data_IF_531496472510
#
_entry.id   IF_531496472510
#
_cell.length_a   1.000
_cell.length_b   1.000
_cell.length_c   1.000
_cell.angle_alpha   90.00
_cell.angle_beta   90.00
_cell.angle_gamma   90.00
#
_symmetry.space_group_name_H-M   'P 1'
#
loop_
_entity.id
_entity.type
_entity.pdbx_description
1 polymer ?
#
# COMPACT_ATOMS: atom_id res chain seq x y z
N UNK A 1 -9.25 15.37 40.14
CA UNK A 1 -9.48 16.46 39.00
C UNK A 1 -8.95 15.57 37.57
N UNK A 2 -7.83 14.33 37.34
CA UNK A 2 -7.86 14.12 35.81
C UNK A 2 -8.66 13.63 35.02
N UNK A 3 -10.06 13.47 36.02
CA UNK A 3 -10.92 12.49 34.86
C UNK A 3 -11.92 13.71 33.95
N UNK A 4 -12.00 15.07 34.53
CA UNK A 4 -12.75 15.78 33.98
C UNK A 4 -12.07 16.74 32.96
N UNK A 5 -10.50 16.36 33.13
CA UNK A 5 -9.69 16.97 32.08
C UNK A 5 -9.87 16.39 31.25
N UNK A 6 -9.74 15.10 31.00
CA UNK A 6 -9.97 13.37 29.68
C UNK A 6 -11.14 14.00 29.24
N UNK A 7 -12.22 13.84 29.67
CA UNK A 7 -13.68 14.15 29.24
C UNK A 7 -13.31 15.65 28.26
N UNK A 8 -12.77 16.74 28.84
CA UNK A 8 -13.11 17.93 27.78
C UNK A 8 -11.86 17.64 26.77
N UNK A 9 -11.09 16.80 26.83
CA UNK A 9 -10.24 16.83 26.00
C UNK A 9 -10.65 15.33 24.63
N UNK A 10 -12.00 14.98 24.84
CA UNK A 10 -11.96 13.90 23.87
C UNK A 10 -13.08 14.55 23.63
N UNK A 11 -13.95 15.31 23.79
CA UNK A 11 -14.88 16.44 23.47
C UNK A 11 -14.14 17.65 22.46
N UNK A 12 -12.90 18.09 22.89
CA UNK A 12 -12.06 18.86 22.02
C UNK A 12 -11.95 18.27 20.77
N UNK A 13 -11.37 17.35 20.72
CA UNK A 13 -10.82 16.31 19.75
C UNK A 13 -12.26 16.08 18.54
N UNK A 14 -13.16 15.59 19.62
CA UNK A 14 -14.53 15.44 18.93
C UNK A 14 -14.74 16.96 17.82
N UNK A 15 -14.84 18.08 18.77
CA UNK A 15 -15.07 19.14 17.21
C UNK A 15 -14.01 19.87 17.01
N UNK A 16 -12.42 19.64 17.01
CA UNK A 16 -11.70 19.88 16.16
C UNK A 16 -11.82 18.87 14.70
N UNK A 17 -12.43 17.45 14.78
CA UNK A 17 -12.71 16.69 14.08
C UNK A 17 -13.41 17.18 12.94
N UNK A 18 -14.71 17.41 13.42
CA UNK A 18 -15.97 18.01 13.00
C UNK A 18 -15.36 19.31 11.72
N UNK A 19 -15.30 20.35 12.76
CA UNK A 19 -14.81 21.45 11.97
C UNK A 19 -13.88 21.34 11.09
N UNK A 20 -13.04 20.64 10.82
CA UNK A 20 -12.20 20.22 10.06
C UNK A 20 -12.43 19.73 8.54
N UNK A 21 -13.23 18.52 8.80
CA UNK A 21 -13.56 18.06 7.78
C UNK A 21 -15.14 17.82 7.93
N UNK A 22 -15.87 17.68 8.49
CA UNK A 22 -17.00 17.27 8.00
C UNK A 22 -18.43 18.66 8.04
N UNK A 23 -17.90 19.71 8.97
CA UNK A 23 -18.62 21.04 8.49
C UNK A 23 -18.55 22.24 7.18
N UNK A 24 -19.42 22.06 6.22
CA UNK A 24 -19.23 23.06 5.28
C UNK A 24 -18.28 23.88 4.93
N UNK A 25 -17.71 24.76 6.27
CA UNK A 25 -16.88 25.19 5.83
C UNK A 25 -15.48 24.48 5.96
N UNK A 26 -15.24 23.38 6.98
CA UNK A 26 -13.97 22.52 6.78
C UNK A 26 -14.07 22.07 5.51
N UNK A 27 -15.59 21.16 5.20
CA UNK A 27 -15.20 21.05 3.95
C UNK A 27 -14.78 21.48 2.43
N UNK A 28 -15.21 22.54 2.34
CA UNK A 28 -14.75 23.70 0.99
C UNK A 28 -13.28 23.89 1.67
N UNK A 29 -13.20 24.02 2.63
CA UNK A 29 -11.43 24.66 2.37
C UNK A 29 -10.49 23.56 2.48
N UNK A 30 -10.88 22.39 2.39
CA UNK A 30 -10.26 20.94 2.29
C UNK A 30 -10.35 21.15 0.72
N UNK A 31 -11.54 21.05 -0.61
CA UNK A 31 -11.54 20.90 -1.36
C UNK A 31 -10.60 22.11 -2.29
N UNK A 32 -10.78 23.44 -2.06
CA UNK A 32 -10.02 24.14 -1.93
C UNK A 32 -8.53 23.92 -2.13
N UNK A 33 -8.08 23.13 -0.67
CA UNK A 33 -6.51 23.00 -1.20
C UNK A 33 -6.35 21.77 -1.56
N UNK A 34 -7.00 21.05 -2.22
CA UNK A 34 -7.29 19.71 -2.93
C UNK A 34 -6.95 19.99 -4.61
N UNK A 35 -7.31 21.14 -4.74
CA UNK A 35 -7.94 22.09 -6.51
C UNK A 35 -5.91 22.38 -5.83
N UNK A 36 -5.75 23.49 -5.22
CA UNK A 36 -4.98 24.16 -5.50
C UNK A 36 -3.70 23.09 -5.28
N UNK A 37 -3.21 22.37 -4.72
CA UNK A 37 -2.56 21.14 -5.11
C UNK A 37 -2.36 20.07 -6.11
N UNK A 38 -3.17 20.14 -6.43
CA UNK A 38 -3.64 19.83 -7.76
C UNK A 38 -2.19 18.79 -8.94
N UNK A 39 -1.98 20.39 -9.28
CA UNK A 39 -0.59 20.29 -10.20
C UNK A 39 0.88 19.29 -9.31
N UNK A 40 0.77 19.77 -8.23
CA UNK A 40 1.59 19.20 -7.38
C UNK A 40 1.39 17.60 -7.15
N UNK A 41 0.48 17.39 -6.64
CA UNK A 41 -0.47 15.69 -6.69
C UNK A 41 -0.67 15.20 -8.11
N UNK A 42 -0.43 16.15 -8.85
CA UNK A 42 0.26 14.97 -10.01
C UNK A 42 1.04 14.73 -10.84
N UNK A 43 2.17 15.53 -10.26
CA UNK A 43 3.69 15.54 -10.24
C UNK A 43 4.01 14.09 -9.43
N UNK A 44 3.90 14.21 -8.09
CA UNK A 44 4.03 13.22 -7.05
C UNK A 44 3.19 12.06 -7.39
N UNK A 45 2.21 11.93 -7.99
CA UNK A 45 1.54 10.83 -8.26
C UNK A 45 2.32 9.80 -9.57
N UNK A 46 3.09 10.45 -10.68
CA UNK A 46 3.17 9.83 -11.57
C UNK A 46 5.25 9.44 -11.04
N UNK A 47 5.74 10.46 -10.20
CA UNK A 47 7.34 10.35 -9.35
C UNK A 47 6.94 9.05 -8.67
N UNK A 48 5.68 8.62 -8.03
CA UNK A 48 5.68 7.36 -6.99
C UNK A 48 5.40 6.44 -7.20
N UNK A 49 4.40 6.61 -7.67
CA UNK A 49 3.13 5.50 -8.92
C UNK A 49 3.58 4.39 -9.69
N UNK A 50 4.64 5.30 -10.84
CA UNK A 50 4.79 4.25 -11.85
C UNK A 50 6.28 3.47 -11.83
N UNK A 51 7.17 4.04 -11.39
CA UNK A 51 8.31 2.97 -10.57
C UNK A 51 8.07 2.01 -9.49
N UNK A 52 6.62 2.43 -8.63
CA UNK A 52 6.16 1.22 -8.05
C UNK A 52 5.20 0.15 -8.35
N UNK A 53 4.32 0.54 -9.80
CA UNK A 53 3.60 -0.29 -10.62
C UNK A 53 4.69 -0.87 -11.35
N UNK A 54 5.59 -0.59 -11.79
CA UNK A 54 6.55 -1.12 -12.36
C UNK A 54 7.67 -2.04 -11.96
N UNK A 55 7.78 -1.98 -10.79
CA UNK A 55 8.83 -2.86 -9.80
C UNK A 55 8.50 -4.03 -9.73
N UNK A 56 6.36 -3.76 -9.20
CA UNK A 56 5.73 -4.70 -8.93
C UNK A 56 4.86 -5.84 -9.84
N UNK A 57 5.11 -4.69 -10.99
CA UNK A 57 4.86 -5.97 -12.40
C UNK A 57 6.37 -7.05 -12.73
N UNK A 58 7.03 -6.01 -12.09
CA UNK A 58 8.17 -6.91 -13.51
C UNK A 58 8.94 -7.87 -12.13
N UNK A 59 9.00 -7.72 -10.75
CA UNK A 59 8.98 -8.80 -9.65
C UNK A 59 8.00 -9.91 -9.14
N UNK A 60 6.40 -9.34 -9.50
CA UNK A 60 5.25 -10.05 -9.60
C UNK A 60 6.05 -11.31 -10.54
N UNK A 61 5.72 -10.47 -11.96
CA UNK A 61 5.96 -11.96 -13.12
C UNK A 61 7.11 -12.84 -12.93
N UNK A 62 8.56 -11.90 -12.31
CA UNK A 62 9.51 -13.01 -12.08
C UNK A 62 8.95 -14.36 -11.00
N UNK A 63 8.24 -14.02 -9.97
CA UNK A 63 7.41 -15.38 -9.16
C UNK A 63 6.51 -15.60 -9.57
N UNK A 64 6.00 -15.60 -11.12
CA UNK A 64 4.83 -16.12 -11.57
C UNK A 64 3.44 -16.12 -11.08
N UNK A 65 3.29 -14.21 -10.29
CA UNK A 65 1.95 -14.04 -9.72
C UNK A 65 0.99 -13.88 -10.90
N UNK A 66 -0.47 -13.66 -10.69
CA UNK A 66 -0.86 -13.26 -11.80
C UNK A 66 -1.24 -11.68 -12.08
N UNK A 67 -0.97 -11.08 -13.24
CA UNK A 67 -1.04 -9.37 -12.60
C UNK A 67 -2.43 -8.96 -12.02
N UNK A 68 -3.20 -10.17 -11.63
CA UNK A 68 -4.84 -9.22 -11.00
C UNK A 68 -4.19 -9.01 -9.45
N UNK A 69 -3.27 -10.36 -9.12
CA UNK A 69 -3.48 -10.69 -7.84
C UNK A 69 -2.75 -9.05 -7.57
N UNK A 70 -2.18 -8.27 -8.14
CA UNK A 70 -0.81 -7.24 -7.57
C UNK A 70 -1.84 -6.32 -7.00
N UNK A 71 -2.74 -6.06 -6.27
CA UNK A 71 -3.18 -5.03 -5.92
C UNK A 71 -2.89 -3.82 -6.04
N UNK A 72 -1.87 -3.24 -5.47
CA UNK A 72 -1.45 -2.02 -5.95
C UNK A 72 -1.06 -1.73 -6.94
N UNK A 73 -1.23 -2.46 -8.60
CA UNK A 73 -1.29 -2.55 -9.88
C UNK A 73 -3.05 -2.49 -9.78
N UNK A 74 -3.97 -3.43 -9.33
CA UNK A 74 -5.37 -3.21 -9.62
C UNK A 74 -6.13 -2.58 -9.04
N UNK A 75 -5.49 -1.42 -8.22
CA UNK A 75 -5.96 -0.64 -6.89
C UNK A 75 -6.98 0.71 -7.72
N UNK A 76 -7.31 0.59 -8.80
CA UNK A 76 -8.29 1.56 -9.33
C UNK A 76 -10.00 1.38 -8.71
N UNK A 77 -10.60 2.67 -8.62
CA UNK A 77 -12.22 2.74 -8.30
C UNK A 77 -12.39 3.57 -9.20
N UNK A 78 -13.80 3.15 -10.35
CA UNK A 78 -14.35 3.80 -10.71
C UNK A 78 -15.36 4.98 -9.54
N UNK A 79 -15.28 6.34 -9.88
CA UNK A 79 -16.22 7.06 -9.20
C UNK A 79 -17.38 7.59 -10.23
N UNK A 80 -18.63 6.95 -9.72
CA UNK A 80 -20.05 7.90 -9.65
C UNK A 80 -20.69 8.82 -8.75
N UNK A 81 -20.77 10.12 -9.08
CA UNK A 81 -22.34 10.62 -8.70
C UNK A 81 -23.36 9.94 -8.02
N UNK A 82 -23.55 10.20 -6.56
CA UNK A 82 -24.36 9.40 -5.87
C UNK A 82 -25.87 10.23 -6.64
N UNK A 83 -27.16 9.42 -6.67
CA UNK A 83 -28.28 9.77 -6.22
C UNK A 83 -28.70 10.92 -5.40
N UNK A 84 -30.25 11.42 -5.70
CA UNK A 84 -30.64 12.45 -4.56
C UNK A 84 -30.92 11.59 -3.25
N UNK A 85 -31.38 10.90 -3.14
CA UNK A 85 -31.90 10.01 -2.18
C UNK A 85 -30.14 9.69 -1.43
N UNK A 86 -29.39 9.13 -2.35
CA UNK A 86 -28.36 8.93 -1.73
C UNK A 86 -27.57 9.78 -0.71
N UNK A 87 -27.54 11.05 -1.45
CA UNK A 87 -27.04 12.42 -0.89
C UNK A 87 -27.66 12.91 0.00
N UNK A 88 -28.93 12.42 0.54
CA UNK A 88 -29.76 13.06 1.65
C UNK A 88 -29.59 11.93 3.09
N UNK A 89 -28.99 10.68 2.41
CA UNK A 89 -28.45 9.59 3.24
C UNK A 89 -27.20 9.65 3.76
N UNK A 90 -26.11 11.12 2.69
CA UNK A 90 -25.07 11.28 2.93
C UNK A 90 -24.07 10.63 2.34
N UNK A 91 -24.57 9.63 1.61
CA UNK A 91 -23.54 9.45 0.08
C UNK A 91 -23.50 10.20 -0.45
N UNK A 92 -22.16 10.99 -0.98
CA UNK A 92 -21.34 12.09 -1.40
C UNK A 92 -20.99 11.33 -2.95
N UNK A 93 -20.33 10.15 -2.81
CA UNK A 93 -19.62 9.93 -3.97
C UNK A 93 -19.79 8.20 -3.85
N UNK A 94 -19.94 7.62 -5.16
CA UNK A 94 -19.89 5.95 -4.63
C UNK A 94 -18.80 5.45 -5.69
N UNK A 95 -18.42 4.26 -5.27
CA UNK A 95 -16.53 3.85 -5.15
C UNK A 95 -17.35 2.21 -5.31
N UNK A 96 -16.86 2.06 -7.08
CA UNK A 96 -17.01 0.86 -7.57
C UNK A 96 -15.45 0.49 -7.79
N UNK A 97 -15.34 -1.33 -7.72
CA UNK A 97 -13.98 -1.37 -8.22
C UNK A 97 -14.35 -1.56 -9.23
N UNK A 98 -13.01 -0.87 -10.12
CA UNK A 98 -12.59 -1.30 -11.58
C UNK A 98 -12.72 -2.59 -11.75
N UNK A 99 -13.71 -3.23 -12.79
CA UNK A 99 -13.18 -4.44 -13.56
C UNK A 99 -12.78 -4.98 -14.27
N UNK A 100 -11.22 -5.47 -13.79
CA UNK A 100 -10.18 -5.72 -15.07
C UNK A 100 -10.81 -7.02 -16.04
N UNK A 101 -11.50 -7.59 -15.60
CA UNK A 101 -11.85 -9.16 -16.44
C UNK A 101 -12.29 -8.22 -17.39
N UNK A 102 -12.94 -7.33 -17.56
CA UNK A 102 -13.66 -7.24 -18.91
C UNK A 102 -12.74 -6.32 -20.06
N UNK A 103 -12.06 -5.01 -19.51
CA UNK A 103 -11.40 -4.76 -20.24
C UNK A 103 -9.29 -4.94 -20.64
N UNK A 104 -9.22 -5.67 -19.30
CA UNK A 104 -7.55 -6.28 -19.84
C UNK A 104 -7.94 -7.70 -19.44
N UNK A 105 -8.55 -8.37 -19.90
CA UNK A 105 -8.52 -9.66 -19.65
C UNK A 105 -7.11 -10.72 -19.53
N UNK A 106 -6.49 -10.18 -20.07
CA UNK A 106 -4.79 -10.72 -20.33
C UNK A 106 -4.38 -10.65 -18.80
N UNK A 107 -4.69 -9.97 -18.06
CA UNK A 107 -4.31 -9.47 -16.50
C UNK A 107 -4.59 -11.22 -15.61
N UNK A 108 -5.55 -11.68 -16.26
CA UNK A 108 -6.23 -12.58 -14.75
C UNK A 108 -5.36 -14.08 -14.83
N UNK A 109 -4.38 -13.74 -15.67
CA UNK A 109 -3.40 -15.11 -15.57
C UNK A 109 -1.96 -14.50 -16.58
N UNK A 110 -1.02 -14.77 -15.75
CA UNK A 110 0.29 -14.27 -15.86
C UNK A 110 1.09 -14.80 -17.29
N UNK A 111 0.75 -15.95 -17.98
CA UNK A 111 1.22 -16.31 -19.14
C UNK A 111 0.34 -15.74 -20.38
N UNK A 112 -0.93 -15.20 -19.93
CA UNK A 112 -1.50 -14.84 -20.94
C UNK A 112 -1.19 -13.63 -21.40
N UNK A 113 -1.15 -12.63 -20.11
CA UNK A 113 -0.20 -11.03 -19.87
C UNK A 113 1.15 -11.33 -20.50
N UNK A 114 1.76 -11.94 -20.56
CA UNK A 114 2.93 -12.51 -21.05
C UNK A 114 2.55 -12.61 -22.44
N UNK A 115 2.48 -13.86 -23.17
CA UNK A 115 2.30 -13.24 -24.76
C UNK A 115 1.66 -12.48 -25.44
N UNK A 116 0.62 -11.74 -24.59
CA UNK A 116 0.13 -10.71 -25.49
C UNK A 116 0.98 -9.18 -25.18
N UNK A 117 1.88 -9.61 -24.21
CA UNK A 117 2.54 -7.80 -23.62
C UNK A 117 3.74 -8.16 -24.39
N UNK A 118 4.58 -9.11 -24.24
CA UNK A 118 5.92 -9.25 -24.80
C UNK A 118 6.07 -10.01 -25.96
N UNK A 119 7.45 -9.83 -26.75
CA UNK A 119 7.88 -10.32 -28.15
C UNK A 119 8.53 -11.73 -27.72
N UNK A 120 8.17 -12.64 -28.77
CA UNK A 120 8.91 -13.64 -28.26
C UNK A 120 10.43 -14.41 -27.66
N UNK A 121 10.83 -13.34 -28.68
CA UNK A 121 11.87 -13.69 -28.03
C UNK A 121 12.52 -13.59 -26.87
N UNK A 122 11.88 -12.63 -26.06
CA UNK A 122 12.30 -11.83 -24.79
C UNK A 122 11.31 -13.15 -24.02
N UNK A 123 10.14 -14.07 -24.39
CA UNK A 123 9.22 -14.92 -23.49
C UNK A 123 10.33 -16.21 -23.24
N UNK A 124 10.85 -16.67 -24.45
CA UNK A 124 11.57 -17.41 -24.00
C UNK A 124 12.60 -17.19 -22.99
N UNK A 125 13.31 -16.68 -23.31
CA UNK A 125 14.80 -16.03 -22.47
C UNK A 125 13.76 -15.63 -20.81
N UNK A 126 12.89 -15.27 -20.74
CA UNK A 126 12.51 -14.87 -19.58
C UNK A 126 11.46 -15.75 -18.85
N UNK A 127 10.92 -16.88 -19.18
CA UNK A 127 10.57 -17.95 -19.01
C UNK A 127 11.35 -18.98 -18.18
N UNK A 128 12.95 -19.26 -18.67
CA UNK A 128 13.91 -19.74 -17.73
C UNK A 128 13.61 -18.73 -16.50
N UNK A 129 13.68 -17.63 -16.53
CA UNK A 129 14.21 -16.74 -15.32
C UNK A 129 13.05 -16.71 -14.60
N UNK A 130 11.92 -17.03 -14.63
CA UNK A 130 10.92 -17.34 -13.36
C UNK A 130 11.11 -18.51 -12.27
N UNK A 131 11.02 -18.17 -11.15
CA UNK A 131 10.60 -19.35 -10.49
C UNK A 131 8.82 -19.61 -10.55
N UNK A 132 8.99 -21.23 -9.45
CA UNK A 132 7.57 -21.76 -9.88
C UNK A 132 7.34 -21.73 -8.64
N UNK A 133 5.74 -20.98 -8.12
CA UNK A 133 5.17 -21.35 -7.02
C UNK A 133 5.25 -22.85 -6.83
N UNK A 134 5.89 -23.27 -5.45
CA UNK A 134 5.75 -25.00 -5.24
C UNK A 134 5.08 -25.67 -4.69
N UNK A 135 4.20 -26.63 -5.72
CA UNK A 135 3.31 -27.10 -5.45
C UNK A 135 3.91 -28.42 -4.73
N UNK A 136 3.08 -29.03 -3.48
CA UNK A 136 3.60 -30.21 -2.51
C UNK A 136 3.58 -31.61 -3.17
N UNK A 137 4.35 -32.25 -3.32
CA UNK A 137 5.32 -33.56 -4.31
C UNK A 137 6.08 -33.16 -5.23
N UNK A 138 5.39 -32.24 -5.76
CA UNK A 138 5.65 -32.05 -7.10
C UNK A 138 6.73 -30.21 -7.27
N UNK A 139 7.00 -29.51 -6.33
CA UNK A 139 8.10 -28.63 -6.39
C UNK A 139 9.50 -29.12 -6.19
N UNK A 140 10.58 -28.70 -6.83
CA UNK A 140 11.43 -28.49 -6.83
C UNK A 140 12.47 -27.69 -6.03
N UNK A 141 13.23 -28.31 -4.78
CA UNK A 141 13.83 -27.75 -3.68
C UNK A 141 15.12 -26.50 -4.43
N UNK A 142 14.96 -25.16 -4.03
CA UNK A 142 15.67 -24.27 -4.78
C UNK A 142 15.64 -23.57 -5.94
N UNK A 143 14.23 -24.16 -7.22
CA UNK A 143 13.79 -23.44 -8.55
C UNK A 143 12.16 -23.18 -7.81
N UNK A 144 11.83 -23.64 -6.59
CA UNK A 144 9.92 -23.41 -6.18
C UNK A 144 10.11 -22.87 -5.38
N UNK A 145 9.06 -22.61 -4.52
CA UNK A 145 8.81 -21.16 -3.43
C UNK A 145 7.88 -22.22 -2.90
N UNK A 146 8.03 -22.55 -1.47
CA UNK A 146 6.90 -22.98 -0.46
C UNK A 146 6.88 -22.34 0.55
N UNK A 147 5.31 -22.77 0.89
CA UNK A 147 3.87 -21.94 1.58
C UNK A 147 3.90 -20.49 0.79
N UNK A 148 2.81 -20.46 0.03
CA UNK A 148 2.09 -20.07 -1.21
C UNK A 148 1.41 -18.64 -0.41
N UNK A 149 0.81 -19.07 0.37
CA UNK A 149 0.02 -17.52 0.73
C UNK A 149 0.10 -16.30 1.49
N UNK A 150 1.01 -16.88 2.54
CA UNK A 150 1.60 -15.92 3.54
C UNK A 150 2.83 -15.18 2.51
N UNK A 151 3.53 -16.15 1.95
CA UNK A 151 4.09 -15.24 0.89
C UNK A 151 4.19 -14.50 0.02
N UNK A 152 2.93 -15.13 -0.71
CA UNK A 152 2.27 -14.70 -2.01
C UNK A 152 1.66 -13.01 -1.16
N UNK A 153 1.19 -13.04 -0.08
CA UNK A 153 0.76 -11.83 0.50
C UNK A 153 1.71 -10.95 0.99
N UNK A 154 3.24 -11.25 1.41
CA UNK A 154 4.65 -10.31 1.53
C UNK A 154 4.73 -9.91 0.15
N UNK A 155 4.80 -9.98 -0.68
CA UNK A 155 4.95 -10.22 -2.01
C UNK A 155 4.29 -8.69 -2.64
N UNK A 156 3.02 -9.58 -2.65
CA UNK A 156 1.71 -9.26 -3.24
C UNK A 156 1.12 -7.43 -3.08
N UNK A 157 1.34 -6.91 -1.70
CA UNK A 157 1.15 -5.94 -1.05
C UNK A 157 2.35 -5.46 0.56
N UNK A 158 2.49 -6.52 1.15
CA UNK A 158 3.25 -6.26 2.20
C UNK A 158 4.28 -5.66 2.20
N UNK A 159 5.71 -5.67 1.73
CA UNK A 159 6.84 -5.22 1.17
C UNK A 159 6.28 -3.86 1.26
N UNK A 160 5.73 -3.67 -0.45
CA UNK A 160 5.19 -2.27 -0.82
C UNK A 160 4.26 -1.69 0.20
N UNK A 161 3.61 -2.29 1.12
CA UNK A 161 2.84 -1.81 2.42
C UNK A 161 3.76 -0.68 3.03
N UNK A 162 5.10 -2.00 3.73
CA UNK A 162 5.98 -1.33 4.40
C UNK A 162 6.68 -0.21 3.63
N UNK A 163 7.56 -0.30 2.72
CA UNK A 163 8.08 0.87 2.00
C UNK A 163 6.99 2.31 2.46
N UNK A 164 6.02 2.05 1.57
CA UNK A 164 5.02 3.39 1.81
C UNK A 164 4.72 3.81 3.39
N UNK A 165 4.70 2.99 4.38
CA UNK A 165 4.98 3.21 5.88
C UNK A 165 6.39 3.98 6.29
N UNK A 166 7.82 3.58 6.37
CA UNK A 166 8.85 3.80 6.29
C UNK A 166 9.70 4.34 4.86
N UNK A 167 10.59 5.63 5.65
CA UNK A 167 11.89 5.46 4.70
C UNK A 167 12.59 4.80 4.61
N UNK A 168 13.78 4.43 3.51
CA UNK A 168 14.59 3.31 3.73
C UNK A 168 15.65 3.51 4.52
N UNK A 169 15.48 3.27 5.92
CA UNK A 169 16.01 3.63 6.64
C UNK A 169 16.61 2.00 7.34
N UNK A 170 16.96 1.83 8.69
CA UNK A 170 16.93 0.67 9.55
C UNK A 170 15.91 0.06 9.92
N UNK A 171 14.56 0.83 10.15
CA UNK A 171 13.25 0.61 10.47
C UNK A 171 12.65 0.02 9.47
N UNK A 172 12.92 0.37 8.23
CA UNK A 172 12.71 -0.42 7.02
C UNK A 172 12.54 -1.64 6.90
N UNK A 173 13.94 -2.12 6.76
CA UNK A 173 15.14 -3.20 6.60
C UNK A 173 14.88 -4.19 7.59
N UNK A 174 14.71 -3.78 9.04
CA UNK A 174 14.89 -4.70 10.39
C UNK A 174 13.45 -5.56 10.03
N UNK A 175 12.19 -4.56 9.91
CA UNK A 175 10.63 -4.84 9.41
C UNK A 175 10.61 -6.00 8.58
N UNK A 176 11.38 -5.37 7.39
CA UNK A 176 11.20 -6.57 6.26
C UNK A 176 11.70 -7.93 6.33
N UNK A 177 12.66 -7.44 7.05
CA UNK A 177 14.00 -9.09 7.86
C UNK A 177 12.99 -9.80 8.34
N UNK A 178 12.61 -9.50 9.17
CA UNK A 178 11.46 -9.74 10.15
C UNK A 178 10.06 -10.41 9.40
N UNK A 179 9.57 -10.22 8.11
CA UNK A 179 8.41 -10.48 7.29
C UNK A 179 8.68 -11.23 6.97
N UNK A 180 9.70 -11.54 6.21
CA UNK A 180 10.41 -12.22 5.35
C UNK A 180 10.81 -13.58 6.45
N UNK A 181 11.58 -13.53 7.15
CA UNK A 181 11.74 -14.71 8.12
C UNK A 181 10.36 -15.25 8.29
N UNK A 182 9.47 -14.52 8.16
CA UNK A 182 7.84 -15.50 8.90
C UNK A 182 7.34 -15.90 8.08
N UNK A 183 7.44 -15.14 6.56
CA UNK A 183 6.78 -15.77 5.62
C UNK A 183 7.61 -17.07 4.90
N UNK A 184 8.68 -17.02 5.21
CA UNK A 184 9.67 -18.36 4.65
C UNK A 184 10.05 -17.61 3.42
N UNK A 185 9.62 -16.48 3.25
CA UNK A 185 10.73 -15.71 1.96
C UNK A 185 11.98 -15.85 1.59
N UNK A 186 12.23 -16.32 0.57
CA UNK A 186 13.58 -16.47 -0.07
C UNK A 186 14.21 -14.91 0.66
N UNK A 187 15.31 -15.20 1.35
CA UNK A 187 15.94 -13.72 1.72
C UNK A 187 16.59 -12.82 0.53
N UNK A 188 16.67 -13.00 -0.98
CA UNK A 188 16.85 -12.55 -2.09
C UNK A 188 15.45 -11.38 -2.05
N UNK A 189 14.24 -12.09 -1.57
CA UNK A 189 13.02 -11.09 -2.37
C UNK A 189 13.17 -9.72 -2.14
N UNK A 190 13.55 -9.34 -0.98
CA UNK A 190 13.53 -7.93 -0.13
C UNK A 190 14.25 -7.38 -1.02
N UNK A 191 15.78 -7.44 -1.28
CA UNK A 191 17.12 -7.10 -2.26
C UNK A 191 16.51 -7.35 -3.74
N UNK A 192 15.78 -7.65 -4.43
CA UNK A 192 15.50 -7.96 -5.51
C UNK A 192 14.75 -6.45 -5.74
N UNK A 193 13.67 -6.48 -4.65
CA UNK A 193 12.03 -5.57 -4.75
C UNK A 193 13.04 -4.20 -4.86
N UNK A 194 13.95 -4.16 -3.59
CA UNK A 194 14.26 -2.72 -3.42
C UNK A 194 15.15 -2.05 -3.90
N UNK A 195 16.33 -3.21 -4.87
CA UNK A 195 17.17 -2.93 -5.48
C UNK A 195 16.48 -2.44 -6.99
N UNK A 196 15.52 -2.95 -7.48
CA UNK A 196 14.75 -3.23 -8.74
C UNK A 196 14.12 -1.32 -8.67
N UNK A 197 13.22 -1.11 -7.24
CA UNK A 197 12.62 -0.03 -7.20
C UNK A 197 13.88 1.28 -7.34
N UNK A 198 14.95 1.24 -6.60
CA UNK A 198 16.21 1.94 -6.35
C UNK A 198 16.37 2.47 -7.97
N UNK A 199 16.59 1.20 -8.69
CA UNK A 199 17.20 1.47 -9.64
C UNK A 199 16.00 2.29 -10.65
N UNK A 200 14.68 2.20 -10.87
CA UNK A 200 13.45 2.41 -11.66
C UNK A 200 13.56 3.92 -11.21
N UNK A 201 13.84 4.51 -9.83
CA UNK A 201 13.05 5.52 -9.50
C UNK A 201 14.57 6.81 -9.42
N UNK A 202 16.15 6.08 -9.61
CA UNK A 202 17.05 6.51 -9.67
C UNK A 202 16.97 6.55 -11.63
N UNK A 203 16.13 5.75 -12.46
CA UNK A 203 16.23 5.90 -13.77
C UNK A 203 15.51 7.19 -14.36
N UNK A 204 14.57 7.46 -13.14
CA UNK A 204 13.29 8.05 -13.60
C UNK A 204 13.81 9.24 -13.06
N UNK A 205 14.75 9.95 -12.40
CA UNK A 205 15.22 11.14 -11.96
C UNK A 205 16.40 11.60 -12.77
N UNK A 206 17.44 10.44 -13.23
CA UNK A 206 18.89 10.84 -13.64
C UNK A 206 19.08 10.55 -15.54
N UNK A 207 17.75 9.91 -15.86
CA UNK A 207 17.61 9.68 -17.12
C UNK A 207 16.43 9.55 -17.54
N UNK A 208 16.42 10.66 -18.77
CA UNK A 208 14.75 10.49 -19.42
C UNK A 208 14.63 8.97 -20.63
N UNK A 209 13.83 8.39 -19.40
CA UNK A 209 13.59 7.41 -20.24
C UNK A 209 11.75 6.81 -20.51
N UNK A 210 11.39 7.01 -21.77
CA UNK A 210 10.05 6.84 -22.02
C UNK A 210 9.16 5.47 -21.14
N UNK A 211 8.16 5.97 -20.98
CA UNK A 211 7.38 5.30 -20.07
C UNK A 211 7.76 5.18 -18.56
N UNK A 212 8.67 6.42 -17.98
CA UNK A 212 9.13 6.01 -16.72
C UNK A 212 9.26 7.46 -16.30
N UNK A 213 10.16 8.36 -17.39
CA UNK A 213 9.89 10.20 -16.67
C UNK A 213 9.32 11.26 -17.14
N UNK A 214 8.79 11.46 -16.20
CA UNK A 214 7.90 12.50 -16.63
C UNK A 214 8.37 13.82 -17.44
N UNK A 215 7.90 14.44 -17.95
CA UNK A 215 8.37 15.55 -19.07
C UNK A 215 9.21 16.62 -17.84
N UNK A 216 10.24 17.06 -18.04
CA UNK A 216 10.67 18.05 -17.12
C UNK A 216 11.30 17.79 -15.89
N UNK A 217 10.76 16.90 -15.88
CA UNK A 217 11.76 15.87 -14.17
C UNK A 217 12.53 15.19 -13.90
N UNK A 218 12.95 14.48 -15.68
CA UNK A 218 13.89 13.78 -15.74
C UNK A 218 15.27 14.70 -16.53
N UNK A 219 16.73 14.36 -16.49
CA UNK A 219 17.86 14.82 -16.59
C UNK A 219 18.17 13.57 -17.82
N UNK A 220 18.62 14.38 -18.74
CA UNK A 220 19.26 13.70 -20.14
C UNK A 220 20.55 13.26 -18.97
N UNK A 221 21.41 11.87 -19.34
CA UNK A 221 21.86 10.72 -18.87
C UNK A 221 23.17 11.11 -19.60
N UNK A 222 24.48 10.88 -19.12
CA UNK A 222 25.77 10.92 -19.96
C UNK A 222 25.38 8.89 -20.55
N UNK A 223 25.84 9.11 -21.77
CA UNK A 223 25.98 7.95 -22.07
C UNK A 223 27.20 7.33 -22.23
N UNK A 224 27.97 6.54 -21.96
CA UNK A 224 28.74 5.28 -21.85
C UNK A 224 28.33 4.11 -23.34
N UNK A 225 29.35 4.12 -24.50
CA UNK A 225 29.28 3.20 -25.49
C UNK A 225 27.60 3.10 -25.73
N UNK A 226 27.01 4.21 -25.48
CA UNK A 226 25.59 4.37 -26.19
C UNK A 226 24.53 4.10 -25.54
N UNK A 227 25.08 3.06 -24.10
CA UNK A 227 24.26 3.31 -22.64
C UNK A 227 24.25 4.15 -21.87
N UNK A 228 22.78 4.79 -21.38
CA UNK A 228 22.88 5.54 -20.53
C UNK A 228 22.80 5.16 -18.93
N UNK A 229 23.91 6.25 -18.38
CA UNK A 229 24.23 5.84 -17.58
C UNK A 229 24.10 6.54 -15.95
N UNK A 230 23.23 5.84 -15.18
CA UNK A 230 22.76 6.73 -14.22
C UNK A 230 23.29 6.10 -12.72
N UNK A 231 22.99 6.94 -11.58
CA UNK A 231 23.59 6.30 -10.39
C UNK A 231 22.44 5.47 -9.21
N UNK A 232 22.52 4.54 -9.07
CA UNK A 232 21.60 3.76 -8.29
C UNK A 232 22.52 3.33 -6.74
N UNK A 233 21.71 2.92 -6.45
CA UNK A 233 22.06 2.52 -4.70
C UNK A 233 21.42 0.52 -4.56
N UNK A 234 22.69 -0.32 -4.39
CA UNK A 234 22.42 -1.45 -3.61
C UNK A 234 21.48 -1.44 -2.85
N UNK A 235 20.84 -2.99 -2.45
CA UNK A 235 19.86 -3.13 -1.40
C UNK A 235 20.74 -2.54 -0.02
N UNK A 236 21.97 -2.47 0.22
CA UNK A 236 22.80 -2.63 1.10
C UNK A 236 23.05 -0.77 1.48
N UNK A 237 22.30 0.03 0.37
CA UNK A 237 22.84 1.32 0.56
C UNK A 237 23.76 1.71 0.02
N UNK A 238 24.50 0.93 -0.67
CA UNK A 238 25.82 1.22 -1.32
C UNK A 238 26.14 2.10 -2.99
N UNK A 239 26.40 3.47 -2.90
CA UNK A 239 26.29 3.51 -4.21
C UNK A 239 26.91 2.82 -5.63
N UNK A 240 26.33 2.58 -6.86
CA UNK A 240 26.85 1.48 -7.93
C UNK A 240 26.33 2.44 -8.97
N UNK A 241 27.23 2.56 -9.99
CA UNK A 241 26.89 3.09 -11.10
C UNK A 241 26.07 2.39 -12.40
N UNK A 242 24.86 2.24 -12.86
CA UNK A 242 24.30 0.94 -14.04
C UNK A 242 24.12 1.97 -15.30
N UNK A 243 24.21 0.77 -16.07
CA UNK A 243 24.17 1.37 -17.54
C UNK A 243 23.06 0.52 -17.82
N UNK A 244 22.22 1.17 -18.72
CA UNK A 244 21.05 0.41 -19.40
C UNK A 244 20.58 1.09 -20.41
N UNK A 245 19.96 0.60 -21.38
CA UNK A 245 19.23 0.58 -22.90
C UNK A 245 17.79 1.30 -23.00
N UNK A 246 17.33 0.44 -22.17
CA UNK A 246 15.61 0.73 -22.42
C UNK A 246 15.25 0.58 -21.02
N UNK A 247 13.57 0.52 -20.64
CA UNK A 247 12.96 0.35 -19.39
C UNK A 247 12.81 -0.88 -19.11
N UNK A 248 12.93 -2.39 -19.64
CA UNK A 248 12.67 -3.68 -19.55
C UNK A 248 13.91 -4.13 -19.11
N UNK A 249 15.00 -3.20 -19.62
CA UNK A 249 16.38 -3.61 -18.70
C UNK A 249 16.24 -3.18 -17.44
N UNK A 250 16.08 -2.28 -17.29
CA UNK A 250 15.49 -1.62 -15.67
C UNK A 250 14.44 -2.50 -15.03
N UNK A 251 13.04 -3.29 -15.31
CA UNK A 251 12.28 -3.96 -15.25
C UNK A 251 12.99 -5.38 -14.79
N UNK A 252 13.59 -6.01 -16.09
CA UNK A 252 13.59 -7.29 -15.53
C UNK A 252 15.37 -7.88 -15.99
N UNK A 253 15.97 -6.94 -15.78
CA UNK A 253 17.25 -6.95 -16.74
C UNK A 253 18.08 -7.58 -15.11
N UNK A 254 19.33 -7.90 -15.74
CA UNK A 254 20.11 -8.84 -14.37
C UNK A 254 21.34 -7.90 -14.49
N UNK A 255 21.24 -7.11 -12.96
CA UNK A 255 22.67 -6.37 -12.73
C UNK A 255 23.50 -7.06 -11.71
N UNK A 256 24.67 -7.42 -12.10
CA UNK A 256 25.47 -8.34 -11.33
C UNK A 256 26.26 -7.39 -10.20
N UNK A 257 25.70 -8.22 -8.96
CA UNK A 257 26.28 -7.28 -7.93
C UNK A 257 25.28 -6.72 -7.31
N UNK A 258 24.30 -6.23 -7.93
CA UNK A 258 23.34 -5.23 -7.20
C UNK A 258 21.76 -6.39 -7.38
N UNK A 259 21.47 -7.15 -8.40
CA UNK A 259 20.32 -8.29 -8.66
C UNK A 259 20.72 -9.44 -8.43
N UNK A 260 20.12 -10.20 -7.09
CA UNK A 260 20.58 -11.75 -7.25
C UNK A 260 20.40 -12.68 -7.86
N UNK A 261 21.68 -13.27 -8.23
CA UNK A 261 21.83 -14.41 -9.11
C UNK A 261 20.11 -14.96 -9.51
N UNK A 262 19.85 -15.50 -10.74
CA UNK A 262 18.48 -15.89 -10.46
C UNK A 262 17.39 -15.45 -10.57
N UNK A 263 17.33 -13.90 -10.85
CA UNK A 263 16.28 -13.30 -10.09
C UNK A 263 16.53 -11.64 -11.48
N UNK A 264 17.03 -12.16 -12.39
CA UNK A 264 17.10 -11.08 -13.90
C UNK A 264 17.00 -11.99 -14.60
N UNK A 265 16.43 -11.28 -15.78
CA UNK A 265 17.00 -11.57 -17.12
C UNK A 265 18.42 -10.97 -18.39
N UNK A 266 18.77 -11.92 -19.11
CA UNK A 266 19.30 -11.19 -20.30
C UNK A 266 18.22 -10.58 -21.33
N UNK A 267 18.20 -9.78 -21.46
CA UNK A 267 17.50 -8.82 -22.37
C UNK A 267 18.16 -9.04 -23.78
N UNK A 268 17.21 -9.68 -24.85
CA UNK A 268 17.44 -9.22 -26.23
C UNK A 268 17.99 -8.16 -26.53
N UNK A 269 19.00 -7.64 -27.41
CA UNK A 269 18.71 -6.49 -28.25
C UNK A 269 17.18 -5.84 -29.23
N UNK A 270 16.73 -5.01 -28.69
CA UNK A 270 15.61 -4.69 -29.04
C UNK A 270 14.69 -4.40 -28.41
N UNK A 271 12.89 -4.05 -28.88
CA UNK A 271 11.56 -3.72 -27.80
C UNK A 271 11.46 -5.09 -27.02
N UNK A 272 11.11 -5.30 -26.05
CA UNK A 272 10.57 -5.93 -25.19
C UNK A 272 9.39 -6.27 -25.40
N UNK A 273 8.64 -5.38 -25.36
CA UNK A 273 6.98 -4.80 -25.32
C UNK A 273 6.71 -4.93 -26.68
N UNK A 274 5.36 -6.00 -26.89
CA UNK A 274 5.01 -6.05 -27.87
C UNK A 274 3.82 -4.93 -28.19
N UNK A 275 4.26 -4.41 -29.69
CA UNK A 275 3.33 -3.35 -30.07
C UNK A 275 2.04 -3.91 -30.67
N UNK A 276 0.55 -3.38 -30.54
CA UNK A 276 -0.27 -3.58 -31.75
C UNK A 276 -0.08 -2.90 -32.63
N UNK A 277 -0.43 -3.81 -33.82
CA UNK A 277 -0.41 -3.68 -35.31
C UNK A 277 -1.06 -2.05 -35.82
N UNK A 278 -0.13 -0.99 -36.04
CA UNK A 278 -0.21 0.31 -36.20
C UNK A 278 -0.45 0.86 -34.91
N UNK A 279 -0.19 0.48 -34.01
CA UNK A 279 -0.38 1.39 -32.36
C UNK A 279 1.26 1.88 -32.29
N UNK A 280 0.93 3.10 -31.67
CA UNK A 280 1.97 3.77 -30.98
C UNK A 280 2.38 3.34 -29.55
N UNK A 281 1.77 2.80 -28.70
CA UNK A 281 1.84 2.19 -27.38
C UNK A 281 1.74 0.82 -26.94
N UNK A 282 2.67 0.02 -26.51
CA UNK A 282 1.98 -1.20 -26.12
C UNK A 282 1.17 -1.03 -25.58
N UNK A 283 0.66 -2.67 -25.65
CA UNK A 283 -1.09 -2.51 -24.36
C UNK A 283 -1.13 -2.38 -22.69
N UNK A 284 -0.12 -2.96 -22.36
CA UNK A 284 0.21 -2.63 -20.60
C UNK A 284 0.35 -1.12 -20.73
N UNK A 285 1.04 -0.46 -21.36
CA UNK A 285 1.23 0.99 -20.84
C UNK A 285 -0.71 2.07 -21.21
N UNK A 286 -1.25 1.42 -21.95
CA UNK A 286 -2.54 1.80 -22.32
C UNK A 286 -2.84 2.05 -20.74
N UNK A 287 -2.66 0.55 -20.15
CA UNK A 287 -3.55 0.40 -18.93
C UNK A 287 -2.93 1.22 -17.58
N UNK A 288 -1.63 1.58 -17.77
CA UNK A 288 -0.96 2.24 -16.78
C UNK A 288 -1.35 3.75 -17.10
N UNK A 289 -1.72 4.44 -18.41
CA UNK A 289 -2.19 5.68 -18.66
C UNK A 289 -2.91 6.13 -17.92
N UNK A 290 -4.66 4.62 -18.27
CA UNK A 290 -5.84 4.84 -17.70
C UNK A 290 -5.89 5.25 -16.09
N UNK A 291 -4.89 4.19 -15.61
CA UNK A 291 -4.95 3.91 -14.09
C UNK A 291 -4.55 5.31 -13.60
N UNK A 292 -3.37 6.11 -14.26
CA UNK A 292 -2.94 7.59 -13.87
C UNK A 292 -3.78 8.18 -14.12
N UNK A 293 -4.71 8.58 -15.38
CA UNK A 293 -5.44 9.41 -16.01
C UNK A 293 -6.87 9.46 -14.76
N UNK A 294 -7.53 8.13 -14.96
CA UNK A 294 -8.48 7.68 -13.61
C UNK A 294 -7.78 8.89 -11.95
N UNK A 295 -7.02 8.00 -11.92
CA UNK A 295 -6.80 8.69 -10.06
C UNK A 295 -6.24 9.95 -10.61
N UNK A 296 -5.84 10.66 -11.41
CA UNK A 296 -5.36 12.57 -11.27
C UNK A 296 -6.92 12.62 -11.50
N UNK A 297 -7.66 12.62 -12.43
CA UNK A 297 -9.36 13.22 -12.37
C UNK A 297 -9.65 13.27 -11.03
N UNK A 298 -9.57 11.87 -10.16
CA UNK A 298 -10.27 11.94 -8.96
C UNK A 298 -9.92 12.11 -7.73
N UNK A 299 -8.68 12.59 -7.73
CA UNK A 299 -7.98 13.24 -6.57
C UNK A 299 -8.46 14.41 -6.08
N UNK A 300 -9.56 15.74 -6.92
CA UNK A 300 -9.99 16.27 -6.53
C UNK A 300 -11.35 16.23 -5.77
N UNK A 301 -11.89 14.44 -6.09
CA UNK A 301 -12.79 14.38 -5.10
C UNK A 301 -13.03 13.38 -3.75
N UNK A 302 -11.21 13.32 -3.51
CA UNK A 302 -10.53 13.40 -1.94
C UNK A 302 -11.20 13.44 -0.72
N UNK A 303 -11.79 14.89 -1.11
CA UNK A 303 -12.19 14.84 0.06
C UNK A 303 -14.33 15.14 0.12
N UNK A 304 -14.91 15.02 -1.02
CA UNK A 304 -15.87 14.13 -1.16
C UNK A 304 -16.46 12.62 -0.48
N UNK A 305 -14.78 11.98 -0.66
CA UNK A 305 -14.71 10.70 -0.63
C UNK A 305 -14.57 10.45 1.34
N UNK A 306 -14.22 11.57 1.71
CA UNK A 306 -13.47 11.84 3.42
C UNK A 306 -14.98 11.92 3.93
N UNK A 307 -15.97 12.92 3.58
CA UNK A 307 -17.13 13.41 3.69
C UNK A 307 -17.81 12.67 3.53
N UNK A 308 -18.04 11.54 2.95
CA UNK A 308 -19.26 10.49 2.64
C UNK A 308 -19.23 9.81 4.19
N UNK A 309 -20.61 9.44 4.21
CA UNK A 309 -21.64 8.79 5.12
C UNK A 309 -22.12 10.20 6.03
N UNK A 310 -21.75 11.39 6.05
CA UNK A 310 -22.54 12.61 7.02
C UNK A 310 -23.85 13.11 5.74
N UNK A 311 -24.43 13.27 6.30
CA UNK A 311 -25.77 13.88 6.08
C UNK A 311 -26.04 14.95 5.70
N UNK A 312 -26.09 16.09 4.86
CA UNK A 312 -26.23 17.55 5.26
C UNK A 312 -27.08 18.30 6.25
N UNK A 313 -28.07 17.29 7.06
CA UNK A 313 -29.02 17.63 8.10
C UNK A 313 -27.74 17.56 9.99
N UNK A 314 -26.50 16.99 9.59
CA UNK A 314 -25.54 16.85 10.58
C UNK A 314 -24.29 18.36 10.20
N UNK A 315 -24.83 19.40 9.19
CA UNK A 315 -23.23 20.28 9.13
C UNK A 315 -23.59 21.21 10.26
N UNK A 316 -24.90 20.96 10.83
CA UNK A 316 -25.03 22.29 12.03
C UNK A 316 -24.38 22.27 13.48
N UNK A 317 -24.06 20.67 13.72
CA UNK A 317 -23.47 20.59 14.95
C UNK A 317 -22.70 19.17 15.06
N UNK A 318 -21.64 18.66 15.86
CA UNK A 318 -21.01 17.73 16.21
C UNK A 318 -21.64 16.58 17.16
N UNK A 319 -22.66 16.94 16.99
CA UNK A 319 -23.37 16.37 18.14
C UNK A 319 -24.92 15.39 17.35
N UNK A 320 -25.18 15.85 16.36
CA UNK A 320 -25.67 15.06 15.47
C UNK A 320 -25.20 14.27 14.51
N UNK A 321 -24.13 14.69 13.95
CA UNK A 321 -22.84 13.46 13.40
C UNK A 321 -22.76 12.54 13.78
N UNK A 322 -23.34 11.01 12.96
CA UNK A 322 -22.67 9.87 13.25
C UNK A 322 -21.58 9.97 13.30
N UNK A 323 -21.21 10.21 12.22
CA UNK A 323 -19.65 9.99 11.30
C UNK A 323 -18.87 10.55 12.80
N UNK A 324 -19.51 11.89 13.91
CA UNK A 324 -18.45 12.74 14.16
C UNK A 324 -18.59 11.88 15.89
N UNK A 325 -19.81 10.34 15.93
CA UNK A 325 -19.68 9.98 17.12
C UNK A 325 -18.92 8.29 16.89
N UNK A 326 -18.84 8.19 15.63
CA UNK A 326 -18.37 7.13 15.30
C UNK A 326 -16.50 7.29 15.67
N UNK A 327 -16.20 8.29 15.12
CA UNK A 327 -14.99 9.05 15.46
C UNK A 327 -14.42 9.20 16.95
N UNK A 328 -14.89 9.52 17.94
CA UNK A 328 -15.24 9.96 19.36
C UNK A 328 -15.30 8.00 19.50
N UNK A 329 -15.92 7.50 19.58
CA UNK A 329 -16.18 6.04 20.10
C UNK A 329 -14.72 5.33 19.69
N UNK A 330 -13.81 5.50 18.81
CA UNK A 330 -12.75 5.29 18.16
C UNK A 330 -11.80 5.52 18.96
N UNK A 331 -11.59 7.11 19.31
CA UNK A 331 -10.85 7.18 20.14
C UNK A 331 -10.73 7.26 21.12
N UNK A 332 -11.85 7.50 22.19
CA UNK A 332 -12.38 6.91 23.47
C UNK A 332 -11.49 5.35 23.47
N UNK A 333 -11.58 4.27 22.43
CA UNK A 333 -11.38 2.97 22.54
C UNK A 333 -9.60 3.00 22.61
N UNK A 334 -8.79 3.99 21.94
CA UNK A 334 -7.51 4.24 21.65
C UNK A 334 -6.89 4.61 23.14
N UNK A 335 -7.55 6.02 23.42
CA UNK A 335 -7.39 6.27 24.83
C UNK A 335 -7.26 5.47 26.04
N UNK A 336 -8.29 4.53 26.06
CA UNK A 336 -8.54 3.67 27.00
C UNK A 336 -7.01 2.80 27.15
N UNK A 337 -6.73 2.38 26.05
CA UNK A 337 -5.82 1.40 25.64
C UNK A 337 -4.52 1.85 26.24
N UNK A 338 -4.23 3.32 25.98
CA UNK A 338 -2.93 3.94 25.79
C UNK A 338 -2.58 4.39 27.52
N UNK A 339 -4.01 4.21 27.97
CA UNK A 339 -3.78 4.37 29.81
C UNK A 339 -3.27 3.61 30.13
N UNK A 340 -3.88 2.57 29.44
CA UNK A 340 -3.76 0.61 30.73
C UNK A 340 -2.50 0.51 30.30
N UNK A 341 -2.03 0.78 29.34
CA UNK A 341 -0.27 0.54 28.77
C UNK A 341 0.56 1.20 30.16
N UNK A 342 0.47 2.98 29.75
CA UNK A 342 0.92 3.58 30.69
C UNK A 342 1.31 3.23 31.67
N UNK A 343 0.19 2.91 32.52
CA UNK A 343 0.28 2.31 33.88
C UNK A 343 0.99 1.24 34.16
N UNK A 344 1.17 -0.11 33.35
CA UNK A 344 1.65 -1.12 33.63
C UNK A 344 2.77 -0.84 32.70
N UNK A 345 3.76 -0.15 32.17
CA UNK A 345 4.92 0.08 32.03
C UNK A 345 5.93 0.44 33.84
N UNK A 346 7.27 -0.48 33.42
CA UNK A 346 7.92 -0.30 34.81
C UNK A 346 8.50 1.09 34.64
N UNK A 347 9.08 1.67 36.45
CA UNK A 347 9.36 2.57 36.28
C UNK A 347 10.59 3.11 35.70
N UNK A 348 11.35 2.27 34.93
CA UNK A 348 12.94 2.17 35.02
C UNK A 348 12.42 2.52 33.15
N UNK A 349 11.42 2.33 32.63
CA UNK A 349 11.17 2.15 31.22
C UNK A 349 10.11 3.52 31.26
N UNK A 350 10.21 3.94 31.87
CA UNK A 350 9.22 5.52 31.82
C UNK A 350 9.68 6.70 31.67
N UNK A 351 10.19 7.18 30.48
CA UNK A 351 10.40 8.12 29.63
C UNK A 351 9.05 8.16 28.87
N UNK A 352 8.89 9.41 28.00
CA UNK A 352 7.71 10.07 27.45
C UNK A 352 7.90 9.53 25.77
N UNK A 353 9.01 9.18 25.22
CA UNK A 353 9.15 8.79 24.19
C UNK A 353 8.99 7.03 24.10
N UNK A 354 9.31 6.62 25.26
CA UNK A 354 9.51 5.10 25.75
C UNK A 354 7.47 4.73 25.50
N UNK A 355 6.45 5.58 26.69
CA UNK A 355 5.31 5.72 26.82
C UNK A 355 4.96 6.01 25.47
N UNK A 356 5.21 6.56 24.68
CA UNK A 356 4.62 6.51 23.01
C UNK A 356 4.82 4.94 22.57
N UNK A 357 6.06 4.58 22.42
CA UNK A 357 6.66 3.55 21.51
C UNK A 357 5.29 2.25 22.06
N UNK A 358 5.58 1.94 23.13
CA UNK A 358 4.64 0.66 23.89
C UNK A 358 3.24 1.02 23.45
N UNK A 359 2.80 2.58 23.59
CA UNK A 359 1.56 2.60 23.51
C UNK A 359 1.33 2.24 21.83
N UNK A 360 2.19 3.06 20.57
CA UNK A 360 2.15 2.81 19.20
C UNK A 360 2.27 0.89 18.88
N UNK A 361 2.83 0.07 19.76
CA UNK A 361 2.90 -1.24 19.65
C UNK A 361 1.86 -2.04 20.16
N UNK A 362 1.11 -1.47 21.15
CA UNK A 362 -0.32 -2.46 21.78
C UNK A 362 -1.13 -1.93 20.89
N UNK A 363 -1.04 -0.43 20.24
CA UNK A 363 -2.06 -0.21 19.49
C UNK A 363 -1.76 -1.05 17.91
N UNK A 364 -0.99 -1.65 17.89
CA UNK A 364 -0.16 -2.33 16.31
C UNK A 364 -0.93 -3.53 16.50
N UNK A 365 -1.13 -4.20 17.98
CA UNK A 365 -2.00 -5.52 17.86
C UNK A 365 -3.13 -5.67 17.67
N UNK A 366 -4.28 -4.18 17.46
CA UNK A 366 -4.77 -4.19 17.36
C UNK A 366 -5.61 -3.60 16.01
N UNK A 367 -4.70 -2.80 15.35
CA UNK A 367 -4.61 -1.95 14.41
C UNK A 367 -4.79 -2.50 12.90
N UNK A 368 -3.20 -3.52 13.20
CA UNK A 368 -2.63 -4.35 11.99
C UNK A 368 -3.86 -5.60 11.55
N UNK A 369 -4.45 -6.20 12.24
CA UNK A 369 -5.31 -7.64 12.24
C UNK A 369 -6.74 -6.56 11.76
N UNK A 370 -6.67 -5.68 12.31
CA UNK A 370 -8.70 -5.11 12.84
C UNK A 370 -8.04 -3.54 11.36
N UNK A 371 -7.74 -3.87 10.29
CA UNK A 371 -7.25 -2.61 9.51
C UNK A 371 -8.71 -2.64 8.23
N UNK A 372 -9.49 -1.56 8.37
CA UNK A 372 -10.71 -1.23 7.50
C UNK A 372 -10.46 -1.01 5.77
N UNK A 373 -8.99 -0.64 5.83
CA UNK A 373 -8.05 -0.29 4.61
C UNK A 373 -7.43 -1.36 4.40
N UNK A 374 -8.03 -2.36 3.86
CA UNK A 374 -7.06 -3.91 3.52
C UNK A 374 -6.20 -3.91 2.77
N UNK A 375 -5.49 -3.34 2.31
CA UNK A 375 -4.66 -3.25 1.11
C UNK A 375 -3.23 -3.03 1.87
N UNK A 376 -2.58 -4.20 1.66
CA UNK A 376 -0.87 -4.50 2.29
C UNK A 376 -1.48 -4.93 4.00
N UNK A 377 -2.53 -4.92 4.33
CA UNK A 377 -2.21 -5.52 5.91
C UNK A 377 -2.46 -6.98 5.98
N UNK A 378 -3.34 -7.63 5.29
CA UNK A 378 -3.91 -9.14 5.00
C UNK A 378 -2.91 -9.91 5.28
N UNK A 379 -1.56 -9.94 5.02
CA UNK A 379 -0.16 -10.47 5.69
C UNK A 379 -0.47 -10.77 7.55
N UNK A 380 -0.88 -9.58 7.99
CA UNK A 380 -1.09 -9.36 9.32
C UNK A 380 -2.03 -10.15 10.32
N UNK A 381 -3.34 -10.16 9.22
CA UNK A 381 -4.63 -11.91 9.10
C UNK A 381 -3.99 -12.72 9.60
N UNK A 382 -3.27 -13.07 8.21
CA UNK A 382 -3.05 -14.60 7.86
C UNK A 382 -1.87 -15.10 8.48
N UNK A 383 -1.14 -14.13 9.78
CA UNK A 383 0.41 -14.29 10.71
C UNK A 383 -0.32 -15.28 11.73
N UNK A 384 -1.70 -15.05 12.04
CA UNK A 384 -2.48 -15.60 13.19
C UNK A 384 -1.86 -15.55 14.38
N UNK A 385 -1.11 -16.81 14.67
CA UNK A 385 -0.42 -17.09 16.55
C UNK A 385 0.98 -16.22 16.01
N UNK A 386 1.61 -16.46 15.21
CA UNK A 386 2.79 -15.86 14.34
C UNK A 386 3.22 -14.28 14.65
N UNK A 387 1.99 -13.66 14.68
CA UNK A 387 1.95 -12.60 14.72
C UNK A 387 1.95 -11.91 16.08
N UNK A 388 1.84 -12.34 17.13
CA UNK A 388 2.87 -12.21 18.41
C UNK A 388 3.99 -11.85 18.70
N UNK A 389 4.98 -13.42 18.17
CA UNK A 389 6.15 -13.65 17.65
C UNK A 389 6.59 -12.38 17.06
N UNK A 390 6.70 -11.88 15.31
CA UNK A 390 6.51 -11.05 14.80
C UNK A 390 6.73 -9.58 15.61
N UNK A 391 5.33 -9.50 16.65
CA UNK A 391 5.14 -8.33 17.53
C UNK A 391 6.49 -8.11 18.26
N UNK A 392 6.70 -9.26 19.26
CA UNK A 392 7.83 -9.02 20.08
C UNK A 392 9.00 -8.35 19.26
N UNK A 393 9.72 -9.10 18.29
CA UNK A 393 10.78 -9.05 17.81
C UNK A 393 11.12 -7.75 17.48
N UNK A 394 9.65 -7.18 16.10
CA UNK A 394 9.84 -6.28 15.54
C UNK A 394 9.76 -5.02 16.91
N UNK A 395 9.08 -4.79 17.59
CA UNK A 395 9.96 -3.55 19.18
C UNK A 395 10.22 -3.95 19.64
N UNK A 396 11.15 -5.09 19.93
CA UNK A 396 12.82 -5.17 20.78
C UNK A 396 13.49 -4.88 19.72
N UNK A 397 13.52 -5.12 18.30
CA UNK A 397 15.01 -4.12 17.67
C UNK A 397 14.60 -3.27 17.19
N UNK A 398 13.54 -2.34 17.53
CA UNK A 398 13.15 -0.71 17.85
C UNK A 398 13.57 -0.24 18.95
N UNK A 399 14.19 -1.24 20.36
CA UNK A 399 14.77 -1.10 21.41
C UNK A 399 13.98 -1.11 22.64
N UNK A 400 12.66 -1.87 22.68
CA UNK A 400 11.55 -1.76 23.92
C UNK A 400 11.76 -2.86 24.34
N UNK A 401 12.10 -3.30 25.73
CA UNK A 401 12.04 -4.31 26.80
C UNK A 401 10.99 -5.36 25.99
N UNK A 402 11.66 -6.44 26.05
CA UNK A 402 10.93 -7.37 25.46
C UNK A 402 10.08 -8.16 26.86
N UNK A 403 10.19 -8.39 28.24
CA UNK A 403 9.65 -8.68 29.29
C UNK A 403 8.55 -7.57 29.43
N UNK A 404 8.98 -6.37 29.30
CA UNK A 404 7.26 -5.44 29.34
C UNK A 404 6.59 -5.53 28.17
N UNK A 405 7.01 -5.81 26.82
CA UNK A 405 6.07 -6.17 25.74
C UNK A 405 5.18 -7.34 26.24
N UNK A 406 6.31 -8.78 26.54
CA UNK A 406 5.37 -9.74 26.72
C UNK A 406 3.99 -9.45 27.80
N UNK A 407 4.41 -8.83 29.18
CA UNK A 407 3.72 -8.80 30.17
C UNK A 407 2.10 -7.70 29.58
N UNK A 408 2.26 -6.75 28.54
CA UNK A 408 1.87 -5.65 28.18
C UNK A 408 0.76 -6.44 27.31
N UNK A 409 1.53 -7.35 26.36
CA UNK A 409 0.69 -8.25 25.71
C UNK A 409 -0.26 -9.30 26.46
N UNK A 410 0.13 -9.85 27.49
CA UNK A 410 -1.14 -11.05 28.44
C UNK A 410 -2.46 -9.94 29.12
N UNK A 411 -1.50 -8.71 29.71
CA UNK A 411 -2.55 -7.71 29.56
C UNK A 411 -3.72 -7.58 28.93
N UNK A 412 -3.44 -7.40 27.49
CA UNK A 412 -4.46 -7.39 26.73
C UNK A 412 -5.19 -8.00 25.85
N UNK A 413 -4.48 -9.08 25.92
CA UNK A 413 -4.48 -10.25 25.48
C UNK A 413 -6.08 -10.56 25.50
N UNK A 414 -7.06 -10.52 26.72
CA UNK A 414 -8.38 -11.02 27.30
C UNK A 414 -9.17 -10.27 26.11
N UNK A 415 -9.29 -9.00 26.07
CA UNK A 415 -9.96 -8.15 25.29
C UNK A 415 -9.37 -7.87 23.76
N UNK A 416 -8.08 -8.10 23.56
CA UNK A 416 -7.80 -8.18 21.98
C UNK A 416 -9.12 -8.67 21.35
N UNK A 417 -9.58 -9.70 20.81
CA UNK A 417 -11.06 -10.22 20.11
C UNK A 417 -11.67 -9.55 19.82
N UNK A 418 -12.45 -8.82 21.26
CA UNK A 418 -13.32 -7.82 21.28
C UNK A 418 -13.03 -6.60 20.81
N UNK A 419 -11.51 -6.13 21.41
CA UNK A 419 -11.48 -4.50 20.44
C UNK A 419 -11.53 -4.68 19.03
N UNK A 420 -10.87 -5.65 18.71
CA UNK A 420 -10.71 -5.69 17.10
C UNK A 420 -11.81 -6.32 16.31
N UNK A 421 -13.05 -6.35 16.80
CA UNK A 421 -14.48 -6.66 16.54
C UNK A 421 -14.96 -5.37 16.91
N UNK A 422 -15.17 -4.71 17.83
CA UNK A 422 -15.67 -3.85 18.18
C UNK A 422 -15.01 -2.50 16.78
N UNK A 423 -13.59 -2.67 16.65
CA UNK A 423 -12.77 -1.67 15.97
C UNK A 423 -13.75 -1.61 14.52
N UNK A 424 -13.49 -3.06 14.01
CA UNK A 424 -14.41 -3.67 13.00
C UNK A 424 -15.66 -3.08 12.50
N UNK A 425 -16.59 -3.37 13.91
CA UNK A 425 -18.07 -3.16 13.57
C UNK A 425 -17.83 -1.45 13.69
N UNK A 426 -17.48 -0.74 14.89
CA UNK A 426 -18.22 1.04 14.93
C UNK A 426 -17.72 1.34 13.80
N UNK A 427 -16.30 0.84 13.00
CA UNK A 427 -15.70 1.59 12.20
C UNK A 427 -16.70 1.02 10.42
N UNK A 428 -17.58 0.14 10.37
CA UNK A 428 -18.37 -0.07 9.53
C UNK A 428 -20.29 -0.04 9.45
N UNK A 429 -20.15 0.62 10.80
CA UNK A 429 -21.59 0.82 11.49
C UNK A 429 -22.18 1.86 10.37
N UNK A 430 -21.63 3.21 10.40
CA UNK A 430 -22.14 4.99 9.76
C UNK A 430 -22.23 4.53 7.98
N UNK A 431 -21.50 3.45 7.68
CA UNK A 431 -21.44 3.33 6.17
C UNK A 431 -22.59 2.23 5.91
N UNK A 432 -22.59 1.28 6.84
CA UNK A 432 -23.53 0.15 6.32
C UNK A 432 -25.10 0.80 6.73
N UNK A 433 -25.21 1.68 7.69
CA UNK A 433 -26.55 1.80 7.93
C UNK A 433 -26.93 3.39 6.58
N UNK A 434 -26.18 3.82 6.89
CA UNK A 434 -26.51 4.67 5.19
C UNK A 434 -26.55 4.22 3.49
N UNK A 435 -26.00 3.29 3.91
CA UNK A 435 -26.49 2.51 2.06
C UNK A 435 -27.13 1.77 2.50
N UNK A 436 -27.99 1.13 3.48
CA UNK A 436 -29.32 0.52 3.80
C UNK A 436 -30.60 1.46 3.71
N UNK A 437 -30.54 2.19 4.37
CA UNK A 437 -31.41 3.72 3.89
C UNK A 437 -31.61 4.39 2.57
N UNK A 438 -29.91 4.26 2.19
CA UNK A 438 -30.76 5.04 0.37
C UNK A 438 -31.03 4.08 -0.27
N UNK A 439 -30.93 2.25 0.03
CA UNK A 439 -31.81 1.48 -0.70
C UNK A 439 -33.23 1.48 -0.20
N UNK A 440 -33.70 1.75 0.77
CA UNK A 440 -34.91 1.34 0.76
C UNK A 440 -35.55 2.93 0.55
N UNK A 441 -34.97 4.01 -0.04
CA UNK A 441 -35.26 5.37 -0.63
C UNK A 441 -35.30 4.84 -1.84
N UNK A 442 -34.67 3.87 -2.46
CA UNK A 442 -34.81 3.51 -3.84
C UNK A 442 -36.18 2.71 -4.64
N UNK A 443 -36.70 3.07 -5.60
CA UNK A 443 -38.25 2.51 -6.09
C UNK A 443 -37.60 0.94 -6.11
N UNK A 444 -38.65 -0.23 -6.06
CA UNK A 444 -37.74 -1.33 -6.45
C UNK A 444 -37.53 -1.48 -8.13
N UNK A 445 -36.27 -2.15 -8.25
CA UNK A 445 -36.22 -2.03 -9.50
C UNK A 445 -36.32 -3.46 -10.36
#
# INVERSE_FOLDING_TARGET
MGYFSDTADKVLQKEKYFKKILSSEGFLDTWDRFFQMHNFNVREFYLQVLPFDLTQLGVGLMFLMNPIELEPLTLLNEMSFPSIDELLQGIWINFEAFNFSIEFPEFYFNFDFIFFNFNFDFIFNFMHSCKLIAKFGTGVFGLSVFDPYLMTEYLRSGIYKSRLQHTVDSTFFNKNELLQELSNAPRQSDDILNSRYLILRSAQTSSFTLGLSPLGSARFSKKENGLAKIPAEDANGNPVEITFTNLEELMFGLYLGIIPLGYGCTIPPGLVFAFEDGKKMPKFFKYLDKKMKTILRQTIFTPWAYRNYHKPEEDLSPHKSARTCQYHSLQTQRLAIERIVESNIPPEERNPVRIRQYQNAVLQLISHPAKRHFWGFKMYELMGDDFKTFWLDYWQRQGLNKSTLEHLYEVIKPCLNQLRREKLYTGSLVRKERRNLAKMMLPPR
#
